data_IF_896216055380
#
_entry.id   IF_896216055380
#
_cell.length_a   1.000
_cell.length_b   1.000
_cell.length_c   1.000
_cell.angle_alpha   90.00
_cell.angle_beta   90.00
_cell.angle_gamma   90.00
#
_symmetry.space_group_name_H-M   'P 1'
#
loop_
_entity.id
_entity.type
_entity.pdbx_description
1 polymer ?
#
# COMPACT_ATOMS: atom_id res chain seq x y z
N UNK A 1 18.43 -5.31 20.18
CA UNK A 1 18.63 -5.05 21.66
C UNK A 1 18.69 -3.91 22.35
N UNK A 2 18.93 -2.75 21.15
CA UNK A 2 19.03 -1.13 21.70
C UNK A 2 17.72 -1.10 22.19
N UNK A 3 16.16 -1.07 21.01
CA UNK A 3 15.09 -0.74 21.31
C UNK A 3 14.67 -1.53 22.30
N UNK A 4 15.27 -2.43 22.89
CA UNK A 4 14.24 -3.22 24.45
C UNK A 4 14.98 -3.12 25.57
N UNK A 5 15.97 -1.92 25.69
CA UNK A 5 16.54 -1.30 26.80
C UNK A 5 15.49 -0.12 27.41
N UNK A 6 15.09 -0.31 28.78
CA UNK A 6 14.15 0.67 29.48
C UNK A 6 14.66 2.21 29.42
N UNK A 7 15.71 2.85 28.80
CA UNK A 7 16.24 3.75 28.50
C UNK A 7 15.89 3.87 26.89
N UNK A 8 15.54 3.21 26.22
CA UNK A 8 15.09 3.41 24.70
C UNK A 8 13.73 4.34 24.26
N UNK A 9 13.10 4.96 25.53
CA UNK A 9 12.44 6.35 25.01
C UNK A 9 13.36 7.39 25.43
N UNK A 10 14.33 7.60 25.42
CA UNK A 10 15.13 8.98 25.31
C UNK A 10 16.31 8.86 24.53
N UNK A 11 16.39 7.88 23.85
CA UNK A 11 17.28 7.50 22.56
C UNK A 11 16.74 8.95 21.63
N UNK A 12 17.61 9.66 20.97
CA UNK A 12 17.45 10.78 19.78
C UNK A 12 16.83 9.53 19.11
N UNK A 13 16.08 10.11 18.44
CA UNK A 13 14.96 9.77 17.02
C UNK A 13 16.18 9.99 15.92
N UNK A 14 17.04 10.88 15.87
CA UNK A 14 17.69 11.38 14.84
C UNK A 14 18.82 10.06 14.74
N UNK A 15 19.66 9.44 15.82
CA UNK A 15 20.31 8.87 16.01
C UNK A 15 20.04 7.54 15.63
N UNK A 16 18.79 6.72 15.93
CA UNK A 16 18.15 5.70 15.58
C UNK A 16 17.84 5.69 14.15
N UNK A 17 17.85 6.68 13.45
CA UNK A 17 17.41 6.79 11.89
C UNK A 17 18.00 5.70 11.25
N UNK A 18 19.47 6.36 11.16
CA UNK A 18 20.15 5.41 10.06
C UNK A 18 20.24 4.02 10.49
N UNK A 19 20.07 3.39 12.08
CA UNK A 19 20.20 2.29 12.16
C UNK A 19 19.24 1.35 11.38
N UNK A 20 18.21 2.35 11.76
CA UNK A 20 16.61 1.40 11.46
C UNK A 20 16.74 1.51 9.32
N UNK A 21 17.20 2.79 8.97
CA UNK A 21 17.39 2.47 7.49
C UNK A 21 18.52 1.22 7.13
N UNK A 22 19.50 1.52 7.73
CA UNK A 22 20.34 0.03 7.37
C UNK A 22 19.82 -1.24 7.32
N UNK A 23 18.48 -1.41 8.69
CA UNK A 23 17.72 -2.88 8.67
C UNK A 23 16.46 -2.86 7.75
N UNK A 24 15.92 -1.98 7.05
CA UNK A 24 15.06 -1.86 6.05
C UNK A 24 15.62 -2.73 4.91
N UNK A 25 17.03 -1.39 4.27
CA UNK A 25 17.66 -2.80 2.67
C UNK A 25 18.31 -4.18 3.38
N UNK A 26 18.63 -4.19 4.56
CA UNK A 26 19.14 -5.76 4.44
C UNK A 26 17.52 -6.58 4.72
N UNK A 27 16.63 -6.20 5.21
CA UNK A 27 15.08 -6.77 5.09
C UNK A 27 14.94 -7.35 3.75
N UNK A 28 15.09 -6.23 3.08
CA UNK A 28 14.46 -6.62 1.97
C UNK A 28 15.46 -7.44 0.76
N UNK A 29 16.91 -7.26 1.22
CA UNK A 29 17.89 -8.16 0.71
C UNK A 29 17.63 -9.37 0.81
N UNK A 30 17.07 -10.22 2.46
CA UNK A 30 17.02 -11.24 3.27
C UNK A 30 15.73 -11.58 3.06
N UNK A 31 14.46 -11.24 2.54
CA UNK A 31 12.99 -11.23 2.72
C UNK A 31 12.79 -11.49 3.88
N UNK A 32 13.47 -11.30 4.76
CA UNK A 32 12.91 -11.29 6.51
C UNK A 32 12.43 -10.06 6.78
N UNK A 33 11.29 -10.23 7.94
CA UNK A 33 10.78 -9.03 8.26
C UNK A 33 9.79 -8.84 9.22
N UNK A 34 10.45 -9.92 9.95
CA UNK A 34 10.19 -10.32 11.59
C UNK A 34 10.97 -8.92 12.87
N UNK A 35 12.08 -8.68 12.52
CA UNK A 35 12.91 -8.52 13.51
C UNK A 35 12.60 -6.80 12.83
N UNK A 36 12.31 -6.25 11.84
CA UNK A 36 12.12 -4.96 11.26
C UNK A 36 10.74 -4.57 11.74
N UNK A 37 9.59 -5.91 11.71
CA UNK A 37 8.37 -5.43 11.72
C UNK A 37 8.64 -4.88 13.58
N UNK A 38 9.26 -6.05 14.56
CA UNK A 38 9.14 -5.73 15.99
C UNK A 38 9.71 -4.54 15.76
N UNK A 39 10.33 -4.52 15.43
CA UNK A 39 11.69 -2.98 15.91
C UNK A 39 10.84 -1.48 15.32
N UNK A 40 9.90 -1.69 14.27
CA UNK A 40 9.11 -0.72 13.67
C UNK A 40 7.50 -0.34 15.05
N UNK A 41 6.95 -1.46 15.46
CA UNK A 41 6.44 -1.24 16.39
C UNK A 41 6.97 -1.28 17.64
N UNK A 42 8.39 -1.11 18.31
CA UNK A 42 8.65 -0.48 19.51
C UNK A 42 9.14 0.63 19.07
N UNK A 43 9.50 1.35 17.96
CA UNK A 43 9.87 3.14 17.89
C UNK A 43 8.31 3.13 18.16
N UNK A 44 7.13 2.95 17.09
CA UNK A 44 6.07 3.65 17.50
C UNK A 44 5.71 3.54 18.79
N UNK A 45 5.83 2.11 19.75
CA UNK A 45 5.84 2.60 21.25
C UNK A 45 6.40 3.76 21.59
N UNK A 46 7.46 3.81 21.72
CA UNK A 46 8.64 4.67 22.26
C UNK A 46 8.28 6.17 21.71
N UNK A 47 7.90 6.38 20.67
CA UNK A 47 7.76 7.47 20.69
C UNK A 47 6.21 8.53 20.24
N UNK A 48 5.46 7.26 21.26
CA UNK A 48 3.61 7.50 20.84
C UNK A 48 3.16 9.35 20.86
N UNK A 49 4.08 9.82 22.13
CA UNK A 49 3.77 11.01 22.50
C UNK A 49 4.85 12.15 22.03
N UNK A 50 5.80 11.77 21.44
CA UNK A 50 6.91 12.79 20.87
C UNK A 50 6.66 12.83 19.14
N UNK A 51 6.19 14.11 18.94
CA UNK A 51 5.71 14.49 17.60
C UNK A 51 7.20 14.29 16.51
N UNK A 52 8.29 15.15 17.13
CA UNK A 52 9.42 14.60 15.96
C UNK A 52 9.59 13.60 16.18
N UNK A 53 9.76 12.18 16.82
CA UNK A 53 10.16 10.84 16.96
C UNK A 53 9.21 10.38 15.74
N UNK A 54 7.74 10.64 16.04
CA UNK A 54 6.80 10.68 14.71
C UNK A 54 6.98 10.87 12.88
N UNK A 55 7.67 11.98 13.29
CA UNK A 55 8.15 12.42 12.15
C UNK A 55 9.31 11.63 11.46
N UNK A 56 10.41 11.38 12.64
CA UNK A 56 11.21 10.47 12.15
C UNK A 56 10.69 9.06 11.70
N UNK A 57 9.67 8.91 12.10
CA UNK A 57 9.21 7.41 12.12
C UNK A 57 8.22 7.70 10.78
N UNK A 58 7.81 8.46 10.70
CA UNK A 58 7.01 8.69 8.64
C UNK A 58 8.35 8.75 8.03
N UNK A 59 9.51 9.26 8.26
CA UNK A 59 10.12 9.78 7.22
C UNK A 59 10.75 8.13 6.73
N UNK A 60 11.33 7.32 7.74
CA UNK A 60 11.77 6.00 8.02
C UNK A 60 10.70 4.83 7.09
N UNK A 61 9.51 5.14 7.61
CA UNK A 61 8.33 4.30 6.93
C UNK A 61 7.98 4.86 5.52
N UNK A 62 8.05 5.59 5.00
CA UNK A 62 8.35 6.67 3.66
C UNK A 62 9.09 5.95 2.75
N UNK A 63 10.47 5.96 3.07
CA UNK A 63 12.19 5.78 2.76
C UNK A 63 11.82 3.71 2.50
N UNK A 64 10.90 2.91 3.32
CA UNK A 64 10.75 1.57 3.33
C UNK A 64 9.74 1.19 2.40
N UNK A 65 8.15 2.32 1.85
CA UNK A 65 7.66 2.10 0.78
C UNK A 65 8.40 2.20 -0.56
N UNK A 66 9.39 3.31 -0.62
CA UNK A 66 10.21 3.61 -1.49
C UNK A 66 10.92 2.23 -1.90
N UNK A 67 11.67 1.99 -1.11
CA UNK A 67 12.50 0.63 -1.07
C UNK A 67 11.65 -0.32 -1.64
N UNK A 68 10.89 -0.98 -1.40
CA UNK A 68 9.91 -2.01 -1.84
C UNK A 68 8.90 -1.58 -2.96
N UNK A 69 8.69 -0.29 -3.19
CA UNK A 69 8.29 -0.07 -4.53
C UNK A 69 9.26 -0.09 -6.42
N UNK A 70 10.96 0.41 -5.62
CA UNK A 70 11.49 0.26 -6.31
C UNK A 70 12.61 -0.87 -6.80
N UNK A 71 12.25 -1.79 -5.51
CA UNK A 71 12.56 -2.95 -5.48
C UNK A 71 11.96 -4.25 -6.35
N UNK A 72 10.65 -3.88 -6.55
CA UNK A 72 9.53 -4.55 -7.31
C UNK A 72 9.80 -4.09 -8.05
N UNK A 73 9.82 -2.74 -9.07
CA UNK A 73 10.24 -2.59 -10.42
C UNK A 73 11.22 -2.91 -11.27
N UNK A 74 12.60 -2.79 -10.44
CA UNK A 74 13.07 -3.40 -10.79
C UNK A 74 13.36 -5.22 -10.70
N UNK A 75 12.36 -6.01 -10.40
CA UNK A 75 12.43 -7.41 -10.55
C UNK A 75 11.46 -7.38 -11.73
N UNK A 76 10.55 -6.25 -11.69
CA UNK A 76 9.96 -6.64 -12.98
C UNK A 76 10.83 -5.88 -14.46
N UNK A 77 11.53 -5.28 -14.63
CA UNK A 77 12.12 -4.73 -15.03
C UNK A 77 12.90 -6.23 -15.99
N UNK A 78 13.82 -7.01 -15.04
CA UNK A 78 14.91 -7.63 -15.36
C UNK A 78 14.01 -8.87 -16.12
N UNK A 79 12.90 -9.15 -15.60
CA UNK A 79 11.86 -9.98 -16.13
C UNK A 79 11.39 -9.78 -18.06
N UNK A 80 11.65 -8.32 -18.06
CA UNK A 80 11.03 -7.70 -19.21
C UNK A 80 11.59 -7.45 -19.96
N UNK A 81 13.56 -7.97 -19.57
CA UNK A 81 14.71 -7.81 -20.39
C UNK A 81 15.04 -9.32 -21.26
N UNK A 82 14.69 -10.62 -20.36
CA UNK A 82 14.72 -11.06 -20.45
C UNK A 82 13.67 -11.91 -21.66
N UNK A 83 12.52 -11.93 -21.39
CA UNK A 83 11.61 -11.60 -22.16
C UNK A 83 12.04 -11.01 -24.12
N UNK A 84 12.92 -10.43 -23.77
CA UNK A 84 12.82 -9.26 -25.12
C UNK A 84 14.19 -9.83 -26.01
N UNK A 85 15.01 -10.82 -25.45
CA UNK A 85 16.46 -11.31 -25.74
C UNK A 85 15.77 -12.22 -26.73
N UNK A 86 15.26 -13.18 -26.58
CA UNK A 86 14.68 -14.10 -27.66
C UNK A 86 13.85 -13.86 -28.58
N UNK A 87 13.64 -12.62 -29.16
CA UNK A 87 12.67 -11.75 -30.32
C UNK A 87 13.62 -11.59 -31.49
N UNK A 88 14.75 -11.37 -31.37
CA UNK A 88 15.87 -10.50 -32.43
C UNK A 88 16.46 -11.85 -33.21
N UNK A 89 16.38 -13.40 -32.75
CA UNK A 89 16.94 -14.13 -33.26
C UNK A 89 16.83 -15.06 -34.19
N UNK A 90 15.94 -14.25 -35.21
CA UNK A 90 14.49 -15.33 -36.35
C UNK A 90 14.63 -14.62 -37.91
N UNK A 91 16.16 -15.04 -38.33
CA UNK A 91 16.34 -14.63 -39.60
C UNK A 91 16.63 -15.40 -40.38
N UNK A 92 16.71 -16.77 -40.10
CA UNK A 92 16.73 -18.35 -41.17
C UNK A 92 15.83 -19.08 -40.70
N UNK A 93 15.01 -19.33 -40.84
CA UNK A 93 14.30 -20.22 -40.17
C UNK A 93 14.17 -21.74 -40.84
N UNK A 94 14.81 -22.81 -40.62
CA UNK A 94 14.86 -23.75 -41.12
C UNK A 94 13.76 -25.15 -40.35
N UNK A 95 13.74 -26.14 -40.95
CA UNK A 95 12.42 -26.60 -40.53
C UNK A 95 13.10 -27.60 -38.74
N UNK A 96 14.62 -27.40 -39.07
CA UNK A 96 15.48 -27.80 -37.80
C UNK A 96 15.33 -26.71 -37.10
N UNK A 97 15.58 -25.38 -37.06
CA UNK A 97 15.58 -24.52 -35.83
C UNK A 97 13.87 -24.19 -35.49
N UNK A 98 12.85 -24.55 -36.33
CA UNK A 98 11.92 -24.77 -35.82
C UNK A 98 11.35 -25.59 -34.41
N UNK A 99 12.04 -27.31 -34.69
CA UNK A 99 11.72 -28.21 -34.06
C UNK A 99 12.77 -28.16 -33.27
N UNK A 100 13.93 -27.21 -33.21
CA UNK A 100 14.56 -26.48 -31.78
C UNK A 100 13.93 -25.74 -30.95
N UNK A 101 13.51 -24.72 -31.70
CA UNK A 101 12.43 -23.41 -30.91
C UNK A 101 11.14 -24.21 -30.09
N UNK A 102 10.58 -24.96 -30.99
CA UNK A 102 9.30 -25.73 -30.26
C UNK A 102 9.92 -26.79 -28.92
N UNK A 103 11.18 -27.33 -28.55
CA UNK A 103 11.38 -27.72 -27.48
C UNK A 103 12.09 -26.80 -26.79
N UNK A 104 12.87 -25.92 -27.18
CA UNK A 104 13.19 -24.69 -26.30
C UNK A 104 11.90 -23.96 -25.41
N UNK A 105 11.19 -23.75 -26.42
CA UNK A 105 9.35 -23.53 -25.88
C UNK A 105 8.87 -24.36 -24.98
N UNK A 106 9.32 -25.84 -24.94
CA UNK A 106 8.94 -26.25 -24.33
C UNK A 106 9.37 -26.25 -22.55
N UNK A 107 11.02 -25.92 -22.77
CA UNK A 107 11.83 -26.06 -21.28
C UNK A 107 11.43 -24.21 -20.87
N UNK A 108 11.42 -23.61 -22.17
CA UNK A 108 11.03 -21.80 -21.53
C UNK A 108 9.40 -21.35 -20.83
N UNK A 109 8.63 -22.45 -21.26
CA UNK A 109 7.42 -22.44 -20.57
C UNK A 109 7.42 -23.02 -18.84
N UNK A 110 8.17 -24.10 -19.02
CA UNK A 110 8.77 -24.40 -17.55
C UNK A 110 9.76 -23.21 -16.56
N UNK A 111 10.27 -22.59 -17.53
CA UNK A 111 11.30 -21.87 -16.87
C UNK A 111 10.30 -20.35 -16.82
N UNK A 112 9.38 -19.74 -17.42
CA UNK A 112 8.91 -18.60 -17.38
C UNK A 112 7.90 -18.84 -16.40
N UNK A 113 7.06 -19.76 -16.22
CA UNK A 113 6.49 -20.07 -15.42
C UNK A 113 6.85 -20.18 -13.84
N UNK A 114 7.80 -20.67 -13.76
CA UNK A 114 8.63 -20.77 -12.37
C UNK A 114 8.88 -18.90 -12.34
N UNK A 115 9.47 -18.58 -13.21
CA UNK A 115 9.52 -16.92 -12.97
C UNK A 115 8.41 -15.94 -12.71
N UNK A 116 7.11 -16.33 -13.34
CA UNK A 116 6.23 -15.77 -13.10
C UNK A 116 5.81 -15.98 -11.80
N UNK A 117 5.98 -17.42 -10.99
CA UNK A 117 5.32 -17.90 -9.60
C UNK A 117 6.31 -17.08 -8.37
N UNK A 118 7.75 -16.86 -9.02
CA UNK A 118 8.56 -15.88 -8.34
C UNK A 118 8.74 -15.02 -8.10
N UNK A 119 7.61 -14.25 -9.40
CA UNK A 119 6.64 -12.70 -9.01
C UNK A 119 5.93 -12.34 -8.41
N UNK A 120 4.66 -13.56 -8.45
CA UNK A 120 4.10 -13.84 -7.80
C UNK A 120 4.12 -14.16 -5.94
N UNK A 121 5.09 -14.86 -5.56
CA UNK A 121 5.82 -14.83 -4.45
C UNK A 121 6.16 -13.46 -3.94
N UNK A 122 6.93 -12.78 -4.49
CA UNK A 122 7.64 -11.20 -4.10
C UNK A 122 6.48 -10.97 -3.64
N UNK A 123 5.76 -10.10 -4.72
CA UNK A 123 4.44 -9.39 -4.62
C UNK A 123 3.65 -9.43 -3.95
N UNK A 124 3.01 -10.74 -3.44
CA UNK A 124 2.42 -11.22 -2.29
C UNK A 124 3.39 -10.78 -0.85
N UNK A 125 4.47 -10.81 -0.79
CA UNK A 125 4.97 -10.68 0.49
C UNK A 125 5.25 -9.42 0.56
N UNK A 126 5.57 -8.02 -0.69
CA UNK A 126 5.70 -6.65 -0.54
C UNK A 126 4.42 -6.53 -0.06
N UNK A 127 2.99 -7.11 -0.57
CA UNK A 127 1.77 -6.35 -0.30
C UNK A 127 1.65 -7.04 1.27
N UNK A 128 2.15 -7.93 2.09
CA UNK A 128 1.82 -8.29 3.22
C UNK A 128 2.84 -7.78 3.98
N UNK A 129 3.94 -6.95 3.65
CA UNK A 129 4.79 -5.97 4.23
C UNK A 129 3.93 -4.70 4.34
N UNK A 130 3.45 -3.94 3.30
CA UNK A 130 2.75 -2.92 3.22
C UNK A 130 0.97 -2.47 4.28
N UNK A 131 0.58 -4.15 4.04
CA UNK A 131 -0.67 -4.18 4.89
C UNK A 131 -0.04 -3.99 6.41
N UNK A 132 0.86 -4.85 6.91
CA UNK A 132 1.72 -4.21 8.22
C UNK A 132 1.78 -3.00 8.46
N UNK A 133 2.76 -2.20 7.16
CA UNK A 133 2.84 -0.41 7.35
C UNK A 133 1.28 -0.33 7.61
N UNK A 134 0.49 -0.14 7.23
CA UNK A 134 -0.90 0.46 7.15
C UNK A 134 -1.41 0.25 8.76
N UNK A 135 -1.34 -1.02 8.80
CA UNK A 135 -1.74 -1.07 10.43
C UNK A 135 -0.90 -0.39 11.11
N UNK A 136 0.54 -0.11 11.42
CA UNK A 136 1.17 0.52 11.80
C UNK A 136 1.01 1.64 12.23
N UNK A 137 0.68 2.77 10.92
CA UNK A 137 0.74 3.74 10.09
C UNK A 137 -1.54 4.70 10.72
N UNK A 138 -1.72 3.45 11.32
CA UNK A 138 -3.15 3.36 11.05
C UNK A 138 -3.26 4.74 12.32
N UNK A 139 -4.48 5.74 12.38
CA UNK A 139 -4.43 6.40 13.25
C UNK A 139 -3.73 7.31 14.06
N UNK A 140 -2.69 8.19 13.19
CA UNK A 140 -1.67 8.79 13.68
C UNK A 140 -1.54 10.26 13.00
N UNK A 141 -2.24 11.02 13.27
CA UNK A 141 -1.76 12.91 12.72
C UNK A 141 -0.54 12.80 11.23
N UNK A 142 0.65 12.68 12.43
CA UNK A 142 1.72 12.54 11.81
C UNK A 142 1.96 11.18 10.63
N UNK A 143 1.66 10.31 10.86
CA UNK A 143 1.76 9.71 9.70
C UNK A 143 0.74 8.98 8.68
N UNK A 144 -0.15 10.16 9.29
CA UNK A 144 -1.26 10.53 7.69
C UNK A 144 -0.92 10.40 6.27
N UNK A 145 0.12 11.45 6.04
CA UNK A 145 0.27 11.72 4.87
C UNK A 145 0.72 10.10 3.75
N UNK A 146 2.16 9.60 5.07
CA UNK A 146 2.63 8.08 4.97
C UNK A 146 1.73 6.74 4.39
N UNK A 147 0.30 7.01 5.68
CA UNK A 147 -0.58 5.98 4.94
C UNK A 147 -1.35 6.00 3.90
N UNK A 148 -1.78 7.43 3.73
CA UNK A 148 -2.71 7.93 2.46
C UNK A 148 -1.71 7.04 1.09
N UNK A 149 -0.34 7.57 1.21
CA UNK A 149 0.46 7.47 -0.38
C UNK A 149 0.71 6.26 -0.07
N UNK A 150 0.77 5.11 0.83
CA UNK A 150 0.78 3.61 1.17
C UNK A 150 -0.13 3.03 0.34
N UNK A 151 -1.28 3.83 0.85
CA UNK A 151 -2.49 3.07 0.46
C UNK A 151 -2.71 3.41 -1.48
N UNK A 152 -2.16 3.93 -1.90
CA UNK A 152 -2.19 4.68 -3.05
C UNK A 152 -0.87 3.77 -4.05
N UNK A 153 0.19 3.39 -3.25
CA UNK A 153 0.80 2.34 -3.86
C UNK A 153 0.13 0.81 -3.71
N UNK A 154 -0.08 0.70 -2.69
CA UNK A 154 -1.11 -0.77 -2.83
C UNK A 154 -1.64 -1.08 -3.94
N UNK A 155 -2.82 0.04 -3.95
CA UNK A 155 -4.05 -0.39 -5.10
C UNK A 155 -3.48 -0.33 -6.04
N UNK A 156 -2.50 0.54 -6.57
CA UNK A 156 -1.46 0.62 -7.99
C UNK A 156 -0.85 -0.44 -8.62
N UNK A 157 -0.22 -1.07 -7.45
CA UNK A 157 0.25 -2.15 -7.59
C UNK A 157 -0.67 -3.60 -8.06
N UNK A 158 -1.90 -3.98 -6.37
CA UNK A 158 -2.98 -4.87 -7.45
C UNK A 158 -3.72 -4.81 -8.40
N UNK A 159 -3.77 -3.26 -9.11
CA UNK A 159 -4.91 -2.77 -10.24
C UNK A 159 -3.68 -3.67 -11.27
N UNK A 160 -2.34 -2.80 -11.57
CA UNK A 160 -1.24 -3.55 -12.00
C UNK A 160 -1.35 -5.47 -12.23
N UNK A 161 -0.98 -5.82 -11.16
CA UNK A 161 -0.49 -7.50 -11.08
C UNK A 161 -2.60 -7.98 -11.15
N UNK A 162 -3.97 -7.36 -11.72
CA UNK A 162 -4.83 -7.77 -12.05
C UNK A 162 -5.25 -8.85 -11.03
N UNK A 163 -4.71 -8.40 -9.54
CA UNK A 163 -4.87 -9.26 -8.02
C UNK A 163 -6.34 -9.13 -7.91
N UNK A 164 -7.47 -9.62 -7.92
CA UNK A 164 -8.72 -9.41 -7.45
C UNK A 164 -8.96 -9.60 -5.95
N UNK A 165 -8.20 -10.80 -5.58
CA UNK A 165 -8.10 -11.53 -4.05
C UNK A 165 -7.61 -10.34 -3.14
N UNK A 166 -6.41 -9.86 -3.30
CA UNK A 166 -5.87 -9.02 -2.56
C UNK A 166 -6.42 -7.56 -2.41
N UNK A 167 -7.53 -6.72 -4.12
CA UNK A 167 -8.30 -6.04 -3.60
C UNK A 167 -9.08 -6.28 -2.84
N UNK A 168 -9.89 -7.20 -2.48
CA UNK A 168 -10.68 -7.46 -1.54
C UNK A 168 -10.47 -7.33 -0.17
N UNK A 169 -9.27 -8.39 0.27
CA UNK A 169 -8.12 -8.09 1.06
C UNK A 169 -7.88 -6.49 1.96
N UNK A 170 -7.43 -5.83 0.84
CA UNK A 170 -7.22 -4.49 1.12
C UNK A 170 -8.28 -3.74 1.60
N UNK A 171 -9.37 -3.81 0.63
CA UNK A 171 -10.34 -3.13 0.51
C UNK A 171 -11.37 -3.39 2.05
N UNK A 172 -11.36 -4.26 2.32
CA UNK A 172 -11.46 -4.90 3.61
C UNK A 172 -10.97 -4.07 4.73
N UNK A 173 -9.86 -4.23 4.72
CA UNK A 173 -8.56 -3.61 5.71
C UNK A 173 -9.07 -2.27 5.86
N UNK A 174 -9.02 -1.42 4.75
CA UNK A 174 -9.42 0.27 4.69
C UNK A 174 -10.52 0.47 5.06
N UNK A 175 -11.86 -0.44 4.67
CA UNK A 175 -13.26 -0.17 5.19
C UNK A 175 -12.95 -0.22 6.59
N UNK A 176 -12.57 -1.29 7.34
CA UNK A 176 -12.15 -1.66 8.70
C UNK A 176 -11.96 -0.47 9.70
N UNK A 177 -10.72 0.62 9.35
CA UNK A 177 -10.16 1.41 9.78
C UNK A 177 -10.75 2.67 9.31
N UNK A 178 -11.15 2.90 8.49
CA UNK A 178 -12.44 4.21 8.09
C UNK A 178 -13.45 4.25 9.25
N UNK A 179 -13.81 3.07 9.68
CA UNK A 179 -15.07 2.56 9.98
C UNK A 179 -14.71 3.04 11.67
N UNK A 180 -13.44 2.49 11.85
CA UNK A 180 -12.63 2.91 13.21
C UNK A 180 -12.53 4.32 13.65
N UNK A 181 -12.33 5.03 12.42
CA UNK A 181 -12.47 6.40 12.45
C UNK A 181 -13.37 7.25 13.03
N UNK A 182 -14.73 6.56 12.12
CA UNK A 182 -16.21 7.52 12.10
C UNK A 182 -16.44 6.98 13.42
N UNK A 183 -16.32 6.21 13.99
CA UNK A 183 -16.61 5.59 15.25
C UNK A 183 -15.72 6.05 16.58
N UNK A 184 -14.38 6.58 16.46
CA UNK A 184 -13.72 7.61 17.16
C UNK A 184 -14.10 8.79 17.26
N UNK A 185 -14.49 9.09 16.06
CA UNK A 185 -15.16 10.74 15.74
C UNK A 185 -16.19 10.97 16.40
N UNK A 186 -17.10 9.90 16.33
CA UNK A 186 -18.73 10.23 17.04
C UNK A 186 -18.56 9.79 18.38
N UNK A 187 -17.91 9.13 18.87
CA UNK A 187 -17.34 8.87 20.33
C UNK A 187 -16.90 10.34 20.73
N UNK A 188 -16.01 11.01 20.32
CA UNK A 188 -15.44 12.68 20.87
C UNK A 188 -16.53 13.36 20.90
N UNK A 189 -17.36 13.68 20.00
CA UNK A 189 -18.15 14.45 19.76
C UNK A 189 -19.76 14.14 21.00
N UNK A 190 -19.73 12.77 21.38
CA UNK A 190 -20.74 12.38 22.59
C UNK A 190 -19.84 12.42 23.77
N UNK A 191 -18.77 12.26 24.16
CA UNK A 191 -18.23 11.86 25.54
C UNK A 191 -17.53 13.41 25.70
N UNK A 192 -17.09 14.38 24.80
CA UNK A 192 -16.57 15.67 25.32
C UNK A 192 -15.04 15.25 25.32
N UNK A 193 -14.15 15.63 24.43
CA UNK A 193 -13.24 16.27 24.68
C UNK A 193 -12.13 15.93 25.11
N UNK A 194 -12.01 14.74 25.18
CA UNK A 194 -10.37 13.55 25.61
C UNK A 194 -9.67 13.28 24.15
N UNK A 195 -8.55 14.81 24.00
CA UNK A 195 -7.92 14.67 22.57
C UNK A 195 -7.14 13.62 23.08
N UNK A 196 -7.12 12.19 23.08
CA UNK A 196 -5.83 11.13 22.97
C UNK A 196 -5.03 11.84 21.65
N UNK A 197 -3.30 12.27 22.16
CA UNK A 197 -2.49 12.97 21.62
C UNK A 197 -2.56 12.13 20.08
N UNK A 198 -2.51 13.00 19.02
CA UNK A 198 -1.99 12.61 17.83
C UNK A 198 -2.75 12.13 17.27
N UNK A 199 -3.90 11.77 17.52
CA UNK A 199 -4.86 11.17 16.58
C UNK A 199 -5.42 11.94 15.48
N UNK A 200 -5.90 10.97 14.34
CA UNK A 200 -6.27 11.32 12.82
C UNK A 200 -7.74 12.52 13.38
N UNK A 201 -8.22 13.48 12.89
CA UNK A 201 -9.81 14.84 13.22
C UNK A 201 -9.93 14.42 11.84
N UNK A 202 -11.50 13.70 12.07
CA UNK A 202 -12.65 14.06 10.67
C UNK A 202 -12.68 15.43 10.40
N UNK A 203 -12.48 16.32 11.41
CA UNK A 203 -13.29 17.81 11.63
C UNK A 203 -12.07 18.36 10.83
N UNK A 204 -10.72 17.93 10.64
CA UNK A 204 -10.08 18.35 9.64
C UNK A 204 -10.26 18.15 7.81
N UNK A 205 -10.58 19.25 7.79
CA UNK A 205 -10.65 19.67 6.58
C UNK A 205 -9.70 18.57 5.04
N UNK A 206 -9.00 19.02 5.70
CA UNK A 206 -7.31 18.02 4.60
C UNK A 206 -7.58 16.66 4.82
N UNK A 207 -8.04 15.82 6.05
CA UNK A 207 -7.89 15.04 5.87
C UNK A 207 -9.26 14.75 5.38
N UNK A 208 -10.24 15.16 5.84
CA UNK A 208 -11.29 14.61 5.11
C UNK A 208 -11.60 14.12 4.02
N UNK A 209 -10.81 15.36 2.78
CA UNK A 209 -10.56 15.47 1.49
C UNK A 209 -9.88 14.79 1.65
N UNK A 210 -8.65 14.17 1.65
CA UNK A 210 -7.78 12.92 1.20
C UNK A 210 -8.18 11.79 1.63
N UNK A 211 -8.99 12.01 2.47
CA UNK A 211 -10.11 10.16 2.26
C UNK A 211 -10.85 10.08 1.36
N UNK A 212 -11.61 11.37 1.11
CA UNK A 212 -12.87 11.22 0.08
C UNK A 212 -12.20 11.14 -1.13
N UNK A 213 -10.84 11.75 -1.67
CA UNK A 213 -10.31 11.42 -3.08
C UNK A 213 -9.47 10.03 -3.28
N UNK A 214 -9.29 9.37 -2.05
CA UNK A 214 -8.75 7.94 -2.11
C UNK A 214 -9.90 6.83 -2.38
N UNK A 215 -11.58 7.29 -1.71
CA UNK A 215 -12.41 6.34 -1.96
C UNK A 215 -12.91 6.36 -3.88
N UNK A 216 -12.80 7.89 -4.20
CA UNK A 216 -12.75 7.79 -5.66
C UNK A 216 -11.93 7.08 -6.09
N UNK A 217 -10.48 7.24 -5.83
CA UNK A 217 -9.59 6.07 -6.37
C UNK A 217 -9.77 5.04 -6.32
N UNK A 218 -10.11 4.17 -5.09
CA UNK A 218 -10.89 3.07 -5.21
C UNK A 218 -11.42 2.73 -6.15
N UNK A 219 -12.64 3.46 -5.94
CA UNK A 219 -14.13 2.68 -7.00
C UNK A 219 -13.14 3.03 -8.15
N UNK A 220 -12.68 3.95 -8.54
CA UNK A 220 -11.93 3.41 -10.16
C UNK A 220 -11.00 2.35 -10.42
N UNK A 221 -10.67 2.13 -9.29
CA UNK A 221 -9.25 0.77 -9.31
C UNK A 221 -10.41 -0.72 -9.72
N UNK A 222 -11.61 -0.26 -8.92
CA UNK A 222 -12.40 -1.40 -8.83
C UNK A 222 -13.47 -1.71 -10.33
N UNK A 223 -13.63 -0.64 -10.61
CA UNK A 223 -14.02 -0.70 -11.94
C UNK A 223 -13.42 -1.06 -13.34
N UNK A 224 -12.41 -0.81 -12.91
CA UNK A 224 -10.93 -1.36 -14.06
C UNK A 224 -10.52 -2.60 -13.56
N UNK A 225 -10.57 -3.09 -12.58
CA UNK A 225 -10.33 -5.17 -12.32
C UNK A 225 -11.98 -5.63 -12.89
N UNK A 226 -13.25 -4.91 -12.73
CA UNK A 226 -14.37 -5.54 -13.31
C UNK A 226 -14.77 -6.18 -12.13
N UNK A 227 -14.59 -5.43 -11.04
CA UNK A 227 -14.93 -6.16 -9.35
C UNK A 227 -16.14 -5.24 -8.82
N UNK A 228 -17.34 -5.63 -9.59
CA UNK A 228 -18.82 -4.91 -9.79
C UNK A 228 -19.30 -4.98 -8.17
N UNK A 229 -19.00 -5.79 -7.45
CA UNK A 229 -19.42 -5.94 -6.03
C UNK A 229 -18.64 -5.11 -5.28
N UNK A 230 -17.59 -5.10 -5.50
CA UNK A 230 -16.95 -4.36 -4.53
C UNK A 230 -17.01 -2.74 -5.03
N UNK A 231 -16.62 -2.75 -6.29
CA UNK A 231 -17.70 -1.21 -6.45
C UNK A 231 -18.99 -0.83 -5.99
N UNK A 232 -19.65 -1.09 -6.06
CA UNK A 232 -20.66 -1.20 -5.07
C UNK A 232 -20.81 -1.09 -3.95
N UNK A 233 -19.78 -1.58 -3.22
CA UNK A 233 -19.81 -1.43 -1.40
C UNK A 233 -18.57 0.11 -1.54
N UNK A 234 -17.84 -0.13 -2.63
CA UNK A 234 -17.67 1.52 -2.39
C UNK A 234 -17.76 2.64 -2.75
N UNK A 235 -19.12 2.52 -3.62
CA UNK A 235 -19.97 3.81 -3.85
C UNK A 235 -20.97 4.06 -2.64
N UNK A 236 -21.32 2.56 -1.60
CA UNK A 236 -22.00 2.86 -0.45
C UNK A 236 -20.90 3.46 0.48
N UNK A 237 -20.09 3.19 0.59
CA UNK A 237 -18.73 3.79 1.68
C UNK A 237 -19.07 5.16 1.24
N UNK A 238 -18.97 5.82 0.14
CA UNK A 238 -19.00 7.22 0.18
C UNK A 238 -19.61 7.90 0.35
N UNK A 239 -21.46 7.61 0.02
CA UNK A 239 -22.16 7.80 0.08
C UNK A 239 -23.04 8.40 2.26
N UNK A 240 -22.16 6.98 2.96
CA UNK A 240 -21.99 7.04 4.18
C UNK A 240 -20.91 8.12 4.51
N UNK A 241 -19.88 7.77 4.12
CA UNK A 241 -18.68 9.33 4.43
C UNK A 241 -18.72 10.14 4.25
N UNK A 242 -20.23 10.63 3.09
CA UNK A 242 -20.48 11.79 2.67
C UNK A 242 -21.21 12.46 3.76
N UNK A 243 -21.90 11.89 4.53
CA UNK A 243 -22.82 11.83 5.14
C UNK A 243 -22.30 12.70 6.43
N UNK A 244 -20.77 12.66 7.10
CA UNK A 244 -20.23 12.86 8.31
C UNK A 244 -19.99 14.88 7.85
N UNK A 245 -19.81 14.48 6.68
CA UNK A 245 -19.26 16.28 6.64
C UNK A 245 -20.07 17.04 5.22
N UNK A 246 -21.21 17.73 5.70
CA UNK A 246 -22.21 18.85 5.14
C UNK A 246 -21.21 19.62 4.08
N UNK A 247 -19.83 19.97 4.80
CA UNK A 247 -18.98 21.19 4.14
C UNK A 247 -18.00 20.79 2.87
N UNK A 248 -17.77 19.32 3.13
CA UNK A 248 -17.19 19.09 1.53
C UNK A 248 -17.80 18.71 0.50
N UNK A 249 -17.23 19.43 -0.61
CA UNK A 249 -17.49 19.54 -1.73
C UNK A 249 -16.38 18.96 -3.13
N UNK A 250 -16.87 17.56 -3.83
CA UNK A 250 -15.79 16.88 -4.55
C UNK A 250 -15.81 18.01 -5.72
N UNK A 251 -14.53 17.85 -6.29
CA UNK A 251 -14.56 18.72 -7.55
C UNK A 251 -15.02 18.39 -8.41
N UNK A 252 -15.43 18.90 -9.09
CA UNK A 252 -16.37 18.84 -10.76
C UNK A 252 -15.89 17.51 -11.35
N UNK A 253 -14.29 17.56 -11.65
CA UNK A 253 -13.61 15.87 -12.43
C UNK A 253 -13.80 14.96 -11.93
N UNK A 254 -13.78 15.01 -10.20
CA UNK A 254 -13.53 13.92 -9.27
C UNK A 254 -15.13 12.97 -9.81
N UNK A 255 -16.70 14.23 -9.26
CA UNK A 255 -17.76 13.94 -9.60
C UNK A 255 -17.79 13.61 -10.82
N UNK A 256 -17.52 14.04 -12.33
CA UNK A 256 -17.49 13.10 -13.53
C UNK A 256 -16.85 11.83 -13.42
N UNK A 257 -15.96 11.66 -13.06
CA UNK A 257 -15.43 10.57 -12.86
C UNK A 257 -16.11 9.45 -12.30
N UNK A 258 -17.10 9.63 -11.08
CA UNK A 258 -17.78 9.13 -10.08
C UNK A 258 -18.82 8.73 -10.59
N UNK A 259 -19.57 9.47 -11.60
CA UNK A 259 -20.76 9.17 -12.39
C UNK A 259 -20.68 8.04 -13.22
N UNK A 260 -19.58 8.66 -13.94
CA UNK A 260 -19.12 7.44 -15.33
C UNK A 260 -18.50 6.04 -14.64
N UNK A 261 -18.23 6.16 -13.11
CA UNK A 261 -17.98 4.38 -12.51
C UNK A 261 -18.72 4.05 -11.88
N UNK A 262 -20.28 4.86 -11.18
CA UNK A 262 -21.12 4.15 -11.50
C UNK A 262 -22.12 3.98 -12.44
N UNK A 263 -22.28 4.72 -13.18
CA UNK A 263 -23.24 3.85 -14.72
C UNK A 263 -22.71 2.92 -14.90
N UNK A 264 -20.99 2.25 -15.03
CA UNK A 264 -20.66 1.16 -15.11
C UNK A 264 -21.02 0.13 -14.29
N UNK A 265 -21.22 0.69 -13.54
CA UNK A 265 -21.02 -0.82 -12.08
C UNK A 265 -22.93 -0.73 -12.20
N UNK A 266 -23.88 -0.27 -12.96
CA UNK A 266 -25.03 0.06 -12.76
C UNK A 266 -25.64 -0.77 -14.04
#
# INVERSE_FOLDING_TARGET
EILNQKNAKYLDPKSVAPVVSRLITLSIQFKTSSVLNEGLKKLKHNYFNNADGLKVLSDLIQSYVNELSSYLEEQEARLGEIGSEDADENENVTPFSIMYAASKKVDATEGNASEEEHIGSFVTMVLERMHFLLNLTFNKSPLDAVYMQTCYRVFSIITKQKNKNQFRRFSDLLRGHINDLMYFHKGKVEKGNHKIAFTTDLNDAEVYQRLADFKYFMLRQAVKLSLWHEAYKVIEDIHNFAEISNSYRPKAIALASYYECVAKTF
#
